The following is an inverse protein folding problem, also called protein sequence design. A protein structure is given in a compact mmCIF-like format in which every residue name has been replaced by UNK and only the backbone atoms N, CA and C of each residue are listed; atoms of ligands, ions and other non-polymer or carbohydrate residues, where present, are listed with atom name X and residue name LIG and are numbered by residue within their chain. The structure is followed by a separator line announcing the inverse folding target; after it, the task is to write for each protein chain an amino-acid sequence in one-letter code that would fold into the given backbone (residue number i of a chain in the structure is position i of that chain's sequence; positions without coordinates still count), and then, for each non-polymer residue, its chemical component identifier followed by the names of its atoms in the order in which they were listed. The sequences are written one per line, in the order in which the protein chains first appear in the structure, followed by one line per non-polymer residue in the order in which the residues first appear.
data_IF_988510444062
#
_entry.id   IF_988510444062
#
_cell.length_a   1.000
_cell.length_b   1.000
_cell.length_c   1.000
_cell.angle_alpha   90.00
_cell.angle_beta   90.00
_cell.angle_gamma   90.00
#
_symmetry.space_group_name_H-M   'P 1'
#
loop_
_entity.id
_entity.type
_entity.pdbx_description
1 polymer ?
#
# COMPACT_ATOMS: atom_id res chain seq x y z
N UNK A 1 -3.00 29.73 33.20
CA UNK A 1 -3.29 30.26 32.34
C UNK A 1 -3.66 29.64 31.13
N UNK A 2 -4.90 29.52 30.99
CA UNK A 2 -6.08 28.99 30.13
C UNK A 2 -6.80 29.78 29.10
N UNK A 3 -7.46 30.52 29.92
CA UNK A 3 -8.29 31.91 29.20
C UNK A 3 -7.76 32.29 28.24
N UNK A 4 -6.86 33.33 28.55
CA UNK A 4 -6.37 33.87 27.03
C UNK A 4 -5.54 33.32 26.18
N UNK A 5 -5.13 31.96 26.05
CA UNK A 5 -4.81 31.70 25.07
C UNK A 5 -6.02 30.63 24.48
N UNK A 6 -7.05 30.26 25.02
CA UNK A 6 -8.21 30.19 24.11
C UNK A 6 -8.94 31.48 23.84
N UNK A 7 -9.38 32.42 23.85
CA UNK A 7 -9.49 33.65 23.51
C UNK A 7 -8.34 33.78 22.36
N UNK A 8 -7.22 34.01 22.69
CA UNK A 8 -6.29 34.21 20.93
C UNK A 8 -6.39 33.30 20.18
N UNK A 9 -6.84 31.69 20.56
CA UNK A 9 -7.23 30.51 19.46
C UNK A 9 -8.53 30.99 18.93
N UNK A 10 -9.37 31.34 19.32
CA UNK A 10 -10.72 32.14 19.10
C UNK A 10 -10.38 32.91 17.90
N UNK A 11 -10.00 33.83 18.26
CA UNK A 11 -9.63 35.29 17.25
C UNK A 11 -8.71 34.76 16.65
N UNK A 12 -7.67 34.02 16.47
CA UNK A 12 -6.87 33.37 15.30
C UNK A 12 -8.07 32.57 14.26
N UNK A 13 -8.67 31.38 14.21
CA UNK A 13 -9.05 29.97 13.98
C UNK A 13 -10.24 30.46 13.65
N UNK A 14 -11.04 30.89 14.34
CA UNK A 14 -12.92 31.14 15.05
C UNK A 14 -13.27 30.16 15.14
N UNK A 15 -12.04 29.10 16.10
CA UNK A 15 -12.18 28.12 16.53
C UNK A 15 -12.16 27.79 17.75
N UNK A 16 -12.69 26.87 18.84
CA UNK A 16 -12.10 26.67 20.40
C UNK A 16 -10.94 25.29 20.07
N UNK A 17 -11.99 24.46 19.20
CA UNK A 17 -11.47 23.49 18.75
C UNK A 17 -9.84 22.96 18.73
N UNK A 18 -9.44 21.93 19.00
CA UNK A 18 -8.49 21.15 19.06
C UNK A 18 -7.85 21.26 17.49
N UNK A 19 -6.43 21.67 17.50
CA UNK A 19 -6.05 21.44 16.91
C UNK A 19 -5.50 19.78 16.15
N UNK A 20 -5.49 19.65 15.34
CA UNK A 20 -5.02 18.28 15.11
C UNK A 20 -3.19 18.11 15.61
N UNK A 21 -3.08 17.29 16.04
CA UNK A 21 -1.48 17.11 16.43
C UNK A 21 -0.92 16.48 15.54
N UNK A 22 0.27 16.44 15.66
CA UNK A 22 1.49 16.05 14.50
C UNK A 22 1.88 14.67 15.57
N UNK A 23 1.51 13.76 14.50
CA UNK A 23 1.57 12.03 15.05
C UNK A 23 3.14 11.83 14.79
N UNK A 24 3.38 10.53 15.16
CA UNK A 24 4.55 10.05 15.34
C UNK A 24 4.85 10.08 13.50
N UNK A 25 6.44 10.34 12.94
CA UNK A 25 6.80 10.07 12.01
C UNK A 25 6.89 9.10 11.26
N UNK A 26 6.50 8.37 10.17
CA UNK A 26 6.59 7.44 9.74
C UNK A 26 8.14 6.90 9.16
N UNK A 27 7.87 4.88 9.22
CA UNK A 27 9.27 4.53 9.72
C UNK A 27 9.68 4.45 7.80
N UNK A 28 8.83 4.41 6.99
CA UNK A 28 9.19 4.76 5.47
C UNK A 28 8.70 6.17 5.27
N UNK A 29 9.79 6.16 3.68
CA UNK A 29 9.85 7.62 3.29
C UNK A 29 8.78 7.08 1.87
N UNK A 30 8.04 8.33 1.05
CA UNK A 30 7.27 8.19 -0.10
C UNK A 30 7.75 7.62 -0.71
N UNK A 31 9.30 7.42 -1.53
CA UNK A 31 9.91 7.11 -2.24
C UNK A 31 10.21 5.40 -2.15
N UNK A 32 10.25 5.18 -0.36
CA UNK A 32 10.43 3.85 -0.19
C UNK A 32 8.98 3.17 -0.75
N UNK A 33 7.96 3.60 -0.28
CA UNK A 33 6.45 3.61 -0.46
C UNK A 33 6.15 2.86 -2.11
N UNK A 34 6.78 4.01 -2.72
CA UNK A 34 6.69 3.69 -4.30
C UNK A 34 7.29 2.40 -4.94
N UNK A 35 8.49 2.19 -3.78
CA UNK A 35 9.36 1.10 -4.70
C UNK A 35 8.78 -0.29 -3.91
N UNK A 36 8.47 -0.42 -2.71
CA UNK A 36 7.36 -1.54 -2.08
C UNK A 36 6.53 -1.67 -3.24
N UNK A 37 5.60 -0.69 -3.54
CA UNK A 37 4.45 -1.21 -4.27
C UNK A 37 4.86 -1.40 -5.83
N UNK A 38 5.92 -1.32 -6.30
CA UNK A 38 6.46 -1.70 -7.65
C UNK A 38 6.92 -2.65 -7.84
N UNK A 39 7.50 -3.14 -6.29
CA UNK A 39 8.63 -4.19 -6.19
C UNK A 39 7.35 -5.75 -6.20
N UNK A 40 6.27 -5.37 -5.49
CA UNK A 40 4.82 -6.41 -5.75
C UNK A 40 4.24 -6.58 -6.43
N UNK A 41 4.07 -5.22 -7.63
CA UNK A 41 3.60 -5.28 -8.94
C UNK A 41 4.33 -6.28 -9.83
N UNK A 42 5.80 -6.17 -9.87
CA UNK A 42 6.40 -6.84 -10.77
C UNK A 42 6.74 -8.17 -9.90
N UNK A 43 6.94 -8.68 -8.48
CA UNK A 43 6.73 -9.72 -8.12
C UNK A 43 5.17 -10.43 -7.56
N UNK A 44 4.47 -10.82 -7.60
CA UNK A 44 3.04 -11.14 -6.84
C UNK A 44 3.45 -12.35 -5.53
N UNK A 45 4.57 -12.93 -5.68
CA UNK A 45 5.21 -13.67 -4.85
C UNK A 45 5.45 -13.71 -3.59
N UNK A 46 6.47 -12.25 -4.08
CA UNK A 46 7.20 -11.48 -2.57
C UNK A 46 6.42 -11.52 -1.74
N UNK A 47 7.40 -11.89 -0.31
CA UNK A 47 6.23 -11.79 0.45
C UNK A 47 6.47 -9.97 1.42
N UNK A 48 5.93 -9.70 2.00
CA UNK A 48 6.38 -8.58 2.65
C UNK A 48 7.20 -8.78 3.97
N UNK A 49 7.80 -10.18 4.43
CA UNK A 49 9.01 -10.24 5.45
C UNK A 49 9.86 -10.63 4.55
N UNK A 50 10.20 -10.80 3.29
CA UNK A 50 11.40 -10.93 2.53
C UNK A 50 11.52 -9.42 2.47
N UNK A 51 10.83 -8.57 1.65
CA UNK A 51 11.09 -6.93 1.62
C UNK A 51 11.42 -6.15 2.77
N UNK A 52 10.88 -6.49 3.72
CA UNK A 52 11.30 -5.88 4.92
C UNK A 52 12.61 -6.92 5.52
N UNK A 53 12.76 -7.63 5.40
CA UNK A 53 14.79 -7.71 5.17
C UNK A 53 15.78 -7.41 4.28
N UNK A 54 14.95 -7.11 3.29
CA UNK A 54 16.07 -6.63 2.29
C UNK A 54 15.88 -4.67 2.00
N UNK A 55 15.14 -3.96 3.18
CA UNK A 55 15.13 -2.78 2.88
C UNK A 55 15.12 -1.90 4.30
N UNK A 56 15.72 -1.18 4.31
CA UNK A 56 16.36 -0.55 5.66
C UNK A 56 15.20 0.88 5.65
N UNK A 57 14.50 1.12 6.68
CA UNK A 57 13.64 2.41 6.69
C UNK A 57 14.09 3.76 6.94
N UNK A 58 13.13 4.61 7.08
CA UNK A 58 14.32 5.77 7.25
C UNK A 58 15.08 5.95 8.11
N UNK A 59 16.17 6.78 8.13
CA UNK A 59 16.96 6.69 8.69
C UNK A 59 17.84 5.23 9.14
N UNK A 60 17.79 4.56 8.64
CA UNK A 60 18.24 3.03 8.27
C UNK A 60 17.73 1.86 9.34
N UNK A 61 16.15 2.30 9.92
CA UNK A 61 15.78 1.90 10.57
C UNK A 61 15.24 0.85 10.07
N UNK A 62 15.27 -0.26 11.29
CA UNK A 62 14.83 -2.11 11.00
C UNK A 62 13.14 -2.03 10.77
N UNK A 63 12.82 -1.76 9.32
CA UNK A 63 11.28 -1.76 9.68
C UNK A 63 10.73 -3.70 9.51
N UNK A 64 9.45 -3.76 10.19
CA UNK A 64 8.98 -5.40 10.54
C UNK A 64 8.45 -5.45 8.75
N UNK A 65 7.77 -6.61 8.85
CA UNK A 65 6.61 -7.41 7.79
C UNK A 65 5.53 -6.58 7.74
N UNK A 66 4.69 -5.88 9.37
CA UNK A 66 3.69 -5.14 9.15
C UNK A 66 3.91 -3.98 8.44
N UNK A 67 4.74 -2.83 8.52
CA UNK A 67 5.26 -2.14 8.26
C UNK A 67 5.08 -1.78 6.11
N UNK A 68 5.55 -3.29 6.21
CA UNK A 68 5.61 -3.19 4.47
C UNK A 68 4.07 -3.14 4.10
N UNK A 69 3.21 -4.47 4.78
CA UNK A 69 1.94 -4.41 4.62
C UNK A 69 0.86 -3.78 4.71
N UNK A 70 1.04 -2.67 5.75
CA UNK A 70 0.36 -1.15 5.64
C UNK A 70 0.92 -0.14 4.50
N UNK A 71 1.86 -0.32 4.00
CA UNK A 71 2.34 0.44 3.29
C UNK A 71 1.48 0.03 1.84
N UNK A 72 1.31 -1.17 1.58
CA UNK A 72 0.86 -1.97 0.47
C UNK A 72 -0.57 -1.38 0.20
N UNK A 73 -1.37 -1.94 1.71
CA UNK A 73 -2.70 -1.61 1.62
C UNK A 73 -3.03 -0.43 1.78
N UNK A 74 -2.42 0.74 2.06
CA UNK A 74 -2.83 2.18 2.03
C UNK A 74 -2.28 2.46 0.07
N UNK A 75 -1.82 1.53 -0.58
CA UNK A 75 -1.10 2.15 -1.66
C UNK A 75 -2.74 1.05 -2.58
N UNK A 76 -3.79 0.26 -2.22
CA UNK A 76 -4.80 -0.58 -2.70
C UNK A 76 -4.08 -1.87 -3.15
N UNK A 77 -2.86 -2.13 -2.52
CA UNK A 77 -2.04 -3.82 -2.82
C UNK A 77 -2.98 -4.43 -1.72
N UNK A 78 -3.51 -5.90 -2.14
CA UNK A 78 -3.52 -6.97 -0.99
C UNK A 78 -3.43 -8.16 -1.68
N UNK A 79 -2.67 -9.00 -0.62
CA UNK A 79 -2.34 -10.66 -1.20
C UNK A 79 -4.21 -11.09 -1.32
N UNK A 80 -3.90 -11.79 -2.69
CA UNK A 80 -4.70 -12.91 -3.01
C UNK A 80 -4.32 -14.47 -3.34
N UNK A 81 -5.09 -15.09 -2.88
CA UNK A 81 -4.53 -16.25 -3.65
C UNK A 81 -4.66 -16.60 -5.13
N UNK A 82 -3.69 -17.41 -5.37
CA UNK A 82 -3.61 -17.04 -7.41
C UNK A 82 -4.37 -18.50 -7.71
N UNK A 83 -4.68 -18.32 -8.48
CA UNK A 83 -5.52 -19.54 -9.71
C UNK A 83 -4.88 -20.97 -9.15
N UNK A 84 -5.71 -22.13 -8.60
CA UNK A 84 -4.91 -23.07 -8.93
C UNK A 84 -5.92 -23.88 -10.04
N UNK A 85 -5.56 -24.92 -10.77
CA UNK A 85 -5.76 -25.71 -12.24
C UNK A 85 -4.61 -25.53 -12.97
N UNK A 86 -5.27 -26.19 -14.21
CA UNK A 86 -4.67 -26.55 -16.12
C UNK A 86 -3.67 -25.19 -16.11
N UNK A 87 -2.43 -25.41 -16.55
CA UNK A 87 -1.80 -24.35 -17.16
C UNK A 87 -2.30 -24.44 -18.79
N UNK A 88 -3.06 -23.44 -19.44
CA UNK A 88 -3.66 -23.42 -20.26
C UNK A 88 -1.76 -22.78 -21.83
N UNK A 89 -2.03 -24.01 -22.04
CA UNK A 89 -0.82 -24.28 -23.66
C UNK A 89 -1.50 -22.81 -24.56
N UNK A 90 -0.45 -21.88 -24.94
CA UNK A 90 -0.72 -21.28 -26.06
C UNK A 90 -2.02 -21.53 -26.98
N UNK A 91 -1.63 -23.22 -27.43
CA UNK A 91 -2.45 -23.49 -29.09
C UNK A 91 -3.97 -24.08 -27.78
N UNK A 92 -4.27 -24.30 -26.89
CA UNK A 92 -5.59 -24.24 -25.89
C UNK A 92 -6.24 -22.98 -25.70
N UNK A 93 -5.29 -21.95 -25.58
CA UNK A 93 -5.78 -20.39 -24.88
C UNK A 93 -6.55 -20.12 -26.68
N UNK A 94 -5.89 -20.25 -27.74
CA UNK A 94 -6.02 -19.75 -29.09
C UNK A 94 -7.25 -20.60 -29.72
N UNK A 95 -7.60 -21.48 -29.49
CA UNK A 95 -8.75 -22.49 -29.88
C UNK A 95 -9.88 -22.00 -28.65
N UNK A 96 -9.61 -21.92 -27.37
CA UNK A 96 -10.60 -21.55 -26.86
C UNK A 96 -11.38 -20.23 -26.85
N UNK A 97 -10.87 -19.45 -27.42
CA UNK A 97 -10.86 -17.67 -27.69
C UNK A 97 -11.62 -17.87 -28.96
N UNK A 98 -11.40 -18.84 -29.98
CA UNK A 98 -11.72 -18.60 -31.66
C UNK A 98 -13.27 -19.21 -31.13
N UNK A 99 -13.38 -20.85 -30.37
CA UNK A 99 -14.62 -20.78 -30.60
C UNK A 99 -15.64 -20.45 -29.62
N UNK A 100 -15.21 -19.49 -28.23
CA UNK A 100 -15.71 -18.28 -27.89
C UNK A 100 -16.74 -17.32 -28.47
N UNK A 101 -15.66 -16.92 -29.93
CA UNK A 101 -15.08 -15.94 -30.80
C UNK A 101 -16.96 -16.16 -31.97
N UNK A 102 -16.66 -17.30 -32.20
CA UNK A 102 -17.74 -17.69 -33.31
C UNK A 102 -19.22 -18.40 -32.61
N UNK A 103 -19.62 -18.74 -31.08
CA UNK A 103 -20.31 -18.57 -30.47
C UNK A 103 -21.24 -17.52 -29.59
N UNK A 104 -20.43 -15.89 -29.51
CA UNK A 104 -20.85 -15.11 -29.14
C UNK A 104 -21.80 -14.45 -29.81
N UNK A 105 -23.12 -14.59 -29.41
CA UNK A 105 -24.42 -14.26 -29.74
C UNK A 105 -24.83 -12.97 -29.74
#
# INVERSE_FOLDING_TARGET
MTIFRLRQRLHETDTVSDRPRCGRPRCTTQRQDRNHVRNHMNNRFLSASASSRQTRGRNNQRMGANTVRRCLSTSGLRARRPYIGPTLTQRHGHQRTLWAQEHAA
#
